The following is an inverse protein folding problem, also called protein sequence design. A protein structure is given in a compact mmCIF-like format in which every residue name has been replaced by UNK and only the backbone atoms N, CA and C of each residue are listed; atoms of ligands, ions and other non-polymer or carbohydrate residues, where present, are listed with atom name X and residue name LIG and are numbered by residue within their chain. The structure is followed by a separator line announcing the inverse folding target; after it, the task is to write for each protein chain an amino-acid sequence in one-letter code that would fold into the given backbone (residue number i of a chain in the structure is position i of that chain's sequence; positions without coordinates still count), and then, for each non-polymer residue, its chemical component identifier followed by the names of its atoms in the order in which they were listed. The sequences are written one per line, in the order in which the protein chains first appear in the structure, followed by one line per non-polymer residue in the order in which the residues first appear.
data_IF_662250842662
#
_entry.id   IF_662250842662
#
_cell.length_a   1.000
_cell.length_b   1.000
_cell.length_c   1.000
_cell.angle_alpha   90.00
_cell.angle_beta   90.00
_cell.angle_gamma   90.00
#
_symmetry.space_group_name_H-M   'P 1'
#
loop_
_entity.id
_entity.type
_entity.pdbx_description
1 polymer ?
#
# COMPACT_ATOMS: atom_id res chain seq x y z
N UNK A 1 -15.19 22.74 9.66
CA UNK A 1 -16.10 23.21 8.77
C UNK A 1 -17.61 22.39 8.81
N UNK A 2 -18.74 23.29 7.78
CA UNK A 2 -19.58 22.72 8.11
C UNK A 2 -19.62 21.64 6.45
N UNK A 3 -20.12 20.64 6.46
CA UNK A 3 -20.30 19.56 5.12
C UNK A 3 -20.84 20.20 3.72
N UNK A 4 -20.52 20.63 2.57
CA UNK A 4 -21.10 21.70 2.04
C UNK A 4 -22.65 20.24 1.53
N UNK A 5 -21.77 19.47 1.31
CA UNK A 5 -23.26 18.38 1.37
C UNK A 5 -24.38 18.09 1.97
N UNK A 6 -24.04 17.99 3.68
CA UNK A 6 -24.95 17.51 4.40
C UNK A 6 -25.45 18.79 5.25
N UNK A 7 -24.89 19.72 5.44
CA UNK A 7 -25.08 20.87 5.97
C UNK A 7 -24.93 20.81 7.81
N UNK A 8 -23.49 19.98 8.19
CA UNK A 8 -23.63 19.46 9.25
C UNK A 8 -21.96 19.98 9.86
N UNK A 9 -21.70 19.96 11.33
CA UNK A 9 -20.66 20.37 11.22
C UNK A 9 -20.05 18.72 11.12
N UNK A 10 -18.33 18.95 10.40
CA UNK A 10 -17.46 17.92 9.94
C UNK A 10 -16.60 17.71 11.58
N UNK A 11 -16.20 16.78 11.39
CA UNK A 11 -15.17 16.32 12.67
C UNK A 11 -13.58 15.83 12.52
N UNK A 12 -12.68 16.40 12.84
CA UNK A 12 -11.31 16.78 12.70
C UNK A 12 -10.88 15.54 13.09
N UNK A 13 -9.92 14.81 11.72
CA UNK A 13 -9.55 13.74 11.98
C UNK A 13 -7.98 13.37 11.26
N UNK A 14 -6.52 12.76 11.86
CA UNK A 14 -5.62 12.66 11.18
C UNK A 14 -5.97 11.98 9.88
N UNK A 15 -5.39 12.08 8.98
CA UNK A 15 -5.11 11.23 7.64
C UNK A 15 -4.15 10.24 7.98
N UNK A 16 -4.09 9.39 7.69
CA UNK A 16 -3.37 7.96 8.13
C UNK A 16 -2.77 8.28 9.44
N UNK A 17 -1.24 8.39 8.70
CA UNK A 17 -0.71 8.87 9.83
C UNK A 17 0.51 10.03 9.36
N UNK A 18 -0.11 11.05 8.70
CA UNK A 18 0.67 12.02 8.31
C UNK A 18 0.79 13.18 9.17
N UNK A 19 0.20 13.16 10.47
CA UNK A 19 0.23 14.14 11.35
C UNK A 19 -0.76 15.21 10.69
N UNK A 20 -1.33 15.37 9.50
CA UNK A 20 -2.32 16.35 9.18
C UNK A 20 -3.58 16.12 9.41
N UNK A 21 -4.40 17.07 10.01
CA UNK A 21 -5.76 17.10 10.61
C UNK A 21 -6.70 17.34 8.96
N UNK A 22 -7.90 16.44 8.86
CA UNK A 22 -8.92 16.40 7.95
C UNK A 22 -10.10 16.21 8.45
N UNK A 23 -11.09 17.60 7.54
CA UNK A 23 -12.32 17.68 8.14
C UNK A 23 -13.22 16.60 7.69
N UNK A 24 -13.46 16.19 8.33
CA UNK A 24 -14.56 14.24 7.66
C UNK A 24 -15.90 14.61 8.03
N UNK A 25 -16.71 14.03 7.62
CA UNK A 25 -18.06 14.39 7.56
C UNK A 25 -18.42 12.73 8.01
N UNK A 26 -19.40 12.34 9.43
CA UNK A 26 -19.87 11.39 9.64
C UNK A 26 -21.09 10.99 8.50
N UNK A 27 -21.62 11.89 8.01
CA UNK A 27 -23.10 11.01 7.27
C UNK A 27 -23.18 10.96 6.21
N UNK A 28 -21.87 11.83 5.28
CA UNK A 28 -21.68 11.23 3.52
C UNK A 28 -20.44 10.87 3.64
N UNK A 29 -19.68 10.70 4.71
CA UNK A 29 -18.21 10.35 4.50
C UNK A 29 -17.03 11.25 3.57
N UNK A 30 -17.79 12.18 2.92
CA UNK A 30 -16.90 13.05 2.31
C UNK A 30 -15.71 13.90 3.46
N UNK A 31 -14.49 14.37 2.85
CA UNK A 31 -13.35 14.48 3.46
C UNK A 31 -13.11 16.07 2.49
N UNK A 32 -12.96 16.66 3.70
CA UNK A 32 -13.02 18.70 3.02
C UNK A 32 -11.02 18.86 3.50
N UNK A 33 -10.58 19.30 2.55
CA UNK A 33 -9.15 19.95 2.95
C UNK A 33 -9.03 21.15 2.91
N UNK A 34 -8.27 22.11 3.98
CA UNK A 34 -7.76 23.34 3.89
C UNK A 34 -7.30 23.56 2.62
N UNK A 35 -6.52 24.88 2.24
CA UNK A 35 -5.40 25.23 0.92
C UNK A 35 -4.15 24.12 1.37
N UNK A 36 -3.64 24.09 2.42
CA UNK A 36 -2.09 23.47 2.71
C UNK A 36 -2.42 22.17 3.43
N UNK A 37 -3.80 21.64 3.91
CA UNK A 37 -3.50 20.31 4.21
C UNK A 37 -3.12 19.64 2.91
N UNK A 38 -3.48 19.41 1.90
CA UNK A 38 -3.08 18.58 0.77
C UNK A 38 -1.73 18.29 0.27
N UNK A 39 -0.91 19.59 0.25
CA UNK A 39 0.22 19.72 0.39
C UNK A 39 1.14 19.31 1.50
N UNK A 40 0.73 19.39 2.88
CA UNK A 40 0.98 18.73 3.68
C UNK A 40 1.07 17.27 3.91
N UNK A 41 0.08 16.99 3.62
CA UNK A 41 0.05 15.06 3.17
C UNK A 41 0.94 14.97 2.50
N UNK A 42 0.59 14.94 1.14
CA UNK A 42 1.77 14.75 0.12
C UNK A 42 3.40 15.21 0.50
N UNK A 43 3.79 15.64 0.86
CA UNK A 43 5.00 15.55 1.70
C UNK A 43 5.67 14.50 2.82
N UNK A 44 4.62 14.88 3.65
CA UNK A 44 4.58 13.23 4.42
C UNK A 44 4.46 11.80 4.13
N UNK A 45 3.92 11.66 2.91
CA UNK A 45 4.13 10.57 1.79
C UNK A 45 4.98 10.48 1.38
N UNK A 46 5.44 11.79 0.32
CA UNK A 46 7.14 11.40 -0.13
C UNK A 46 8.20 11.40 0.84
N UNK A 47 7.86 12.00 2.43
CA UNK A 47 8.84 11.39 3.38
C UNK A 47 8.91 9.79 3.63
N UNK A 48 7.83 9.22 3.76
CA UNK A 48 7.55 7.88 4.25
C UNK A 48 7.94 7.30 3.52
N UNK A 49 7.95 7.49 2.04
CA UNK A 49 8.62 6.87 0.69
C UNK A 49 10.23 7.03 0.66
N UNK A 50 10.55 8.17 1.20
CA UNK A 50 11.90 8.21 0.53
C UNK A 50 12.84 7.91 2.03
N UNK A 51 12.09 7.78 3.48
CA UNK A 51 13.28 7.57 4.37
C UNK A 51 13.28 6.13 4.19
N UNK A 52 12.01 5.55 4.29
CA UNK A 52 12.21 3.52 4.16
C UNK A 52 12.91 3.12 2.57
N UNK A 53 13.92 3.00 3.21
CA UNK A 53 14.67 2.87 2.24
C UNK A 53 14.42 1.23 1.49
N UNK A 54 15.18 1.43 0.19
CA UNK A 54 14.20 -0.42 -0.85
C UNK A 54 14.20 -1.40 0.46
N UNK A 55 15.47 -1.12 1.14
CA UNK A 55 15.89 -2.74 1.82
C UNK A 55 14.67 -2.97 2.84
N UNK A 56 14.15 -1.66 3.54
CA UNK A 56 13.19 -1.93 4.78
C UNK A 56 11.93 -2.21 3.64
N UNK A 57 11.55 -1.60 2.90
CA UNK A 57 10.30 -1.77 2.28
C UNK A 57 10.21 -2.99 1.75
N UNK A 58 11.19 -4.37 1.08
CA UNK A 58 11.40 -5.34 1.54
C UNK A 58 11.05 -6.26 2.42
N UNK A 59 11.85 -5.80 3.30
CA UNK A 59 11.86 -6.64 4.58
C UNK A 59 10.66 -6.24 5.47
N UNK A 60 9.70 -5.34 5.14
CA UNK A 60 8.62 -5.14 5.99
C UNK A 60 7.68 -6.18 5.30
N UNK A 61 8.02 -5.62 3.88
CA UNK A 61 6.71 -7.12 2.60
C UNK A 61 7.05 -8.02 2.93
N UNK A 62 8.06 -8.59 3.49
CA UNK A 62 8.33 -10.00 3.65
C UNK A 62 8.06 -10.34 5.01
N UNK A 63 8.11 -10.30 5.75
CA UNK A 63 7.45 -9.77 7.17
C UNK A 63 5.88 -10.10 7.31
N UNK A 64 5.11 -9.42 6.22
CA UNK A 64 3.76 -9.66 6.11
C UNK A 64 3.84 -10.48 5.31
N UNK A 65 3.96 -11.07 4.18
CA UNK A 65 4.24 -12.01 3.49
C UNK A 65 4.11 -13.35 4.33
N UNK A 66 5.03 -13.50 5.00
CA UNK A 66 5.26 -14.35 6.28
C UNK A 66 4.13 -14.62 6.84
N UNK A 67 3.59 -13.75 7.65
CA UNK A 67 2.18 -14.09 8.40
C UNK A 67 1.16 -14.34 7.26
N UNK A 68 0.82 -14.31 6.20
CA UNK A 68 0.01 -14.72 5.57
C UNK A 68 -0.19 -15.90 5.35
N UNK A 69 1.36 -16.52 5.03
CA UNK A 69 2.19 -17.99 4.74
C UNK A 69 1.20 -19.07 6.17
N UNK A 70 1.29 -17.91 7.47
CA UNK A 70 1.32 -18.84 8.79
C UNK A 70 -0.44 -18.73 9.13
N UNK A 71 -1.32 -18.91 7.90
CA UNK A 71 -2.87 -18.61 7.95
C UNK A 71 -2.88 -20.27 8.40
N UNK A 72 -4.26 -20.57 9.12
CA UNK A 72 -4.95 -21.44 9.70
C UNK A 72 -6.07 -22.54 8.58
N UNK A 73 -5.62 -21.74 7.00
CA UNK A 73 -6.33 -22.16 5.98
C UNK A 73 -4.89 -23.12 5.12
N UNK A 74 -5.82 -24.01 4.31
CA UNK A 74 -4.92 -25.09 3.65
C UNK A 74 -4.07 -24.02 2.50
N UNK A 75 -2.51 -23.84 2.82
CA UNK A 75 -1.28 -23.39 1.96
C UNK A 75 -1.49 -23.05 0.40
N UNK A 76 -2.37 -24.45 0.55
CA UNK A 76 -2.41 -24.91 -1.14
C UNK A 76 -3.24 -24.22 -2.18
N UNK A 77 -4.57 -23.06 -1.34
CA UNK A 77 -5.24 -22.65 -2.27
C UNK A 77 -5.01 -21.28 -2.09
N UNK A 78 -4.32 -20.70 -1.22
CA UNK A 78 -3.76 -19.20 -1.12
C UNK A 78 -3.00 -18.98 -2.26
N UNK A 79 -1.76 -19.99 -1.96
CA UNK A 79 -0.48 -19.96 -2.85
C UNK A 79 -0.79 -19.74 -4.70
N UNK A 80 -1.98 -19.92 -4.74
CA UNK A 80 -2.29 -20.06 -6.30
C UNK A 80 -2.19 -18.62 -6.77
N UNK A 81 -3.22 -17.89 -6.16
CA UNK A 81 -4.08 -16.75 -5.80
C UNK A 81 -2.67 -15.61 -5.72
N UNK A 82 -1.82 -15.89 -5.58
CA UNK A 82 -0.64 -15.18 -4.52
C UNK A 82 0.43 -15.44 -6.37
N UNK A 83 0.39 -16.78 -6.84
CA UNK A 83 1.28 -16.58 -8.11
C UNK A 83 0.49 -15.83 -9.09
N UNK A 84 -0.58 -16.06 -9.38
CA UNK A 84 -0.70 -15.20 -10.23
C UNK A 84 -0.90 -13.37 -9.86
N UNK A 85 -1.06 -12.95 -8.83
CA UNK A 85 -0.41 -11.61 -8.47
C UNK A 85 0.81 -11.34 -8.60
N UNK A 86 1.79 -12.32 -8.18
CA UNK A 86 3.27 -12.32 -8.86
C UNK A 86 3.45 -12.29 -10.30
N UNK A 87 2.71 -13.42 -10.92
CA UNK A 87 2.79 -13.29 -12.58
C UNK A 87 2.81 -12.01 -12.88
N UNK A 88 1.09 -11.30 -12.77
CA UNK A 88 0.78 -10.20 -13.22
C UNK A 88 1.78 -8.65 -13.22
N UNK A 89 2.49 -9.09 -11.21
CA UNK A 89 3.66 -7.84 -11.19
C UNK A 89 4.91 -8.66 -12.42
N UNK A 90 5.42 -9.72 -12.44
CA UNK A 90 6.59 -9.82 -13.79
C UNK A 90 5.88 -9.09 -15.33
N UNK A 91 4.99 -9.73 -15.09
CA UNK A 91 4.44 -8.63 -16.84
C UNK A 91 4.69 -7.23 -16.77
N UNK A 92 4.07 -6.75 -15.82
CA UNK A 92 4.23 -5.15 -15.66
C UNK A 92 5.90 -4.69 -15.30
N UNK A 93 6.32 -5.31 -14.68
CA UNK A 93 8.14 -5.09 -14.94
C UNK A 93 8.90 -5.15 -15.82
N UNK A 94 8.38 -6.47 -16.61
CA UNK A 94 8.57 -6.41 -18.24
C UNK A 94 8.67 -5.23 -19.17
N UNK A 95 7.09 -4.74 -18.58
CA UNK A 95 7.13 -3.36 -20.01
C UNK A 95 8.27 -2.51 -19.04
N UNK A 96 8.52 -1.87 -17.95
CA UNK A 96 8.53 -1.05 -17.17
C UNK A 96 10.17 -0.57 -16.89
N UNK A 97 11.02 -2.41 -16.56
CA UNK A 97 12.15 -2.18 -16.02
C UNK A 97 12.80 -3.13 -16.17
N UNK A 98 13.39 -3.96 -17.93
CA UNK A 98 13.66 -5.32 -18.60
C UNK A 98 14.71 -5.93 -17.35
N UNK A 99 15.33 -5.13 -16.95
CA UNK A 99 16.82 -5.69 -16.07
C UNK A 99 15.86 -6.27 -14.99
N UNK A 100 15.26 -5.19 -14.33
CA UNK A 100 14.76 -6.35 -13.24
C UNK A 100 13.84 -7.97 -13.66
N UNK A 101 13.58 -8.11 -14.62
CA UNK A 101 12.77 -8.98 -14.61
C UNK A 101 13.93 -10.28 -14.46
N UNK A 102 15.23 -10.32 -14.70
CA UNK A 102 16.40 -11.28 -14.91
C UNK A 102 16.49 -11.77 -13.66
N UNK A 103 16.37 -10.77 -12.67
CA UNK A 103 16.80 -11.11 -11.16
C UNK A 103 15.30 -11.93 -10.85
N UNK A 104 13.87 -11.54 -10.70
CA UNK A 104 13.02 -11.96 -10.43
C UNK A 104 12.68 -13.28 -10.91
N UNK A 105 13.11 -13.77 -12.41
CA UNK A 105 13.34 -14.91 -13.10
C UNK A 105 13.90 -16.37 -12.11
N UNK A 106 15.33 -15.73 -11.07
CA UNK A 106 16.04 -16.24 -10.51
C UNK A 106 15.24 -16.41 -8.72
N UNK A 107 14.22 -15.85 -8.44
CA UNK A 107 13.18 -15.80 -7.59
C UNK A 107 12.39 -17.00 -7.48
N UNK A 108 12.30 -16.79 -9.02
CA UNK A 108 11.22 -17.89 -9.64
C UNK A 108 11.66 -19.64 -9.01
N UNK A 109 13.18 -19.62 -9.13
CA UNK A 109 13.66 -20.74 -8.82
C UNK A 109 13.89 -21.43 -7.68
N UNK A 110 13.63 -20.39 -6.26
CA UNK A 110 13.25 -21.09 -5.03
C UNK A 110 11.74 -20.98 -4.82
N UNK A 111 11.17 -21.74 -5.86
CA UNK A 111 10.22 -22.80 -5.98
C UNK A 111 10.16 -24.05 -4.96
N UNK A 112 9.73 -23.57 -3.11
CA UNK A 112 9.39 -25.32 -2.52
C UNK A 112 8.74 -25.87 -3.10
N UNK A 113 8.84 -26.05 -4.43
CA UNK A 113 7.73 -27.57 -4.71
C UNK A 113 8.65 -28.09 -6.07
N UNK A 114 9.62 -27.26 -6.22
CA UNK A 114 10.28 -27.73 -7.13
C UNK A 114 11.16 -29.18 -6.99
#
# INVERSE_FOLDING_TARGET
MQCPTCNIPTVGIEYGHTGVNIDYCKNCHGVWLDKDELPNIIEALEHEITEKTFSEYVHESIEEAKKLVTGPESFMSEWKDLSSVFKLMQYRLYVEKPKLVETLLDLNTLNPFK
#
